data_IF_663351833998
#
_entry.id   IF_663351833998
#
_cell.length_a   1.000
_cell.length_b   1.000
_cell.length_c   1.000
_cell.angle_alpha   90.00
_cell.angle_beta   90.00
_cell.angle_gamma   90.00
#
_symmetry.space_group_name_H-M   'P 1'
#
loop_
_entity.id
_entity.type
_entity.pdbx_description
1 polymer ?
#
# COMPACT_ATOMS: atom_id res chain seq x y z
N UNK A 1 -64.47 33.51 8.66
CA UNK A 1 -64.88 32.65 8.06
C UNK A 1 -64.18 32.62 6.82
N UNK A 2 -62.48 32.09 6.98
CA UNK A 2 -62.01 32.37 5.27
C UNK A 2 -60.85 32.17 5.77
N UNK A 3 -60.33 30.48 6.09
CA UNK A 3 -58.78 30.51 6.16
C UNK A 3 -58.69 28.81 6.39
N UNK A 4 -59.29 28.29 5.78
CA UNK A 4 -59.30 26.68 5.61
C UNK A 4 -58.50 26.33 4.05
N UNK A 5 -58.83 27.01 3.02
CA UNK A 5 -58.56 26.70 1.56
C UNK A 5 -57.10 26.44 1.51
N UNK A 6 -56.19 27.61 1.75
CA UNK A 6 -54.53 27.36 1.27
C UNK A 6 -53.92 26.73 1.56
N UNK A 7 -53.91 26.30 2.82
CA UNK A 7 -52.94 24.87 2.87
C UNK A 7 -52.93 23.43 2.31
N UNK A 8 -54.26 22.99 2.23
CA UNK A 8 -54.59 21.71 1.20
C UNK A 8 -53.79 22.24 0.02
N UNK A 9 -53.93 23.31 -0.89
CA UNK A 9 -53.38 22.88 -2.12
C UNK A 9 -51.83 22.80 -2.30
N UNK A 10 -51.33 23.36 -1.11
CA UNK A 10 -49.57 23.30 -0.83
C UNK A 10 -49.62 21.68 -0.83
N UNK A 11 -49.88 20.91 0.27
CA UNK A 11 -49.79 19.64 0.58
C UNK A 11 -50.05 18.47 -0.68
N UNK A 12 -50.36 19.24 -1.57
CA UNK A 12 -51.06 18.04 -3.28
C UNK A 12 -50.15 18.52 -4.09
N UNK A 13 -49.22 19.47 -3.92
CA UNK A 13 -48.25 19.98 -5.09
C UNK A 13 -47.11 19.55 -4.59
N UNK A 14 -46.95 19.47 -2.81
CA UNK A 14 -45.63 18.97 -2.98
C UNK A 14 -45.66 17.34 -3.01
N UNK A 15 -46.82 16.41 -2.73
CA UNK A 15 -46.51 15.39 -3.08
C UNK A 15 -46.69 14.48 -4.70
N UNK A 16 -47.46 15.56 -5.59
CA UNK A 16 -47.14 15.47 -7.19
C UNK A 16 -45.53 15.41 -7.61
N UNK A 17 -44.51 16.56 -6.63
CA UNK A 17 -43.29 16.60 -7.33
C UNK A 17 -42.73 15.53 -6.59
N UNK A 18 -42.70 15.33 -5.23
CA UNK A 18 -41.90 14.34 -4.52
C UNK A 18 -41.83 12.84 -5.04
N UNK A 19 -42.89 12.58 -6.01
CA UNK A 19 -42.79 10.92 -6.39
C UNK A 19 -42.11 10.34 -7.26
N UNK A 20 -41.64 11.45 -8.36
CA UNK A 20 -40.86 10.76 -9.17
C UNK A 20 -39.49 10.98 -9.00
N UNK A 21 -39.20 11.84 -7.98
CA UNK A 21 -38.19 12.05 -7.56
C UNK A 21 -37.51 10.50 -7.18
N UNK A 22 -37.73 9.86 -6.18
CA UNK A 22 -37.26 8.91 -5.72
C UNK A 22 -37.69 7.36 -6.49
N UNK A 23 -38.25 7.31 -7.50
CA UNK A 23 -38.01 6.94 -8.46
C UNK A 23 -37.41 6.47 -9.62
N UNK A 24 -36.46 7.73 -9.83
CA UNK A 24 -34.92 7.56 -10.61
C UNK A 24 -33.91 7.31 -10.20
N UNK A 25 -33.80 6.92 -8.69
CA UNK A 25 -33.01 6.97 -7.73
C UNK A 25 -31.94 4.66 -7.92
N UNK A 26 -32.83 4.23 -8.46
CA UNK A 26 -32.71 2.74 -8.47
C UNK A 26 -32.35 2.52 -9.47
N UNK A 27 -32.42 2.87 -10.89
CA UNK A 27 -31.79 2.78 -12.11
C UNK A 27 -30.83 3.09 -12.61
N UNK A 28 -29.49 2.41 -11.78
CA UNK A 28 -28.05 3.40 -12.34
C UNK A 28 -27.22 2.85 -11.54
N UNK A 29 -26.71 1.42 -11.02
CA UNK A 29 -25.64 0.61 -10.73
C UNK A 29 -24.97 0.15 -12.33
N UNK A 30 -24.03 0.63 -12.70
CA UNK A 30 -23.26 0.10 -13.70
C UNK A 30 -22.62 -1.11 -13.02
N UNK A 31 -22.87 -2.45 -12.86
CA UNK A 31 -22.14 -3.61 -12.78
C UNK A 31 -20.75 -3.32 -13.30
N UNK A 32 -19.85 -2.80 -12.33
CA UNK A 32 -18.11 -2.80 -12.59
C UNK A 32 -17.85 -4.09 -12.46
N UNK A 33 -18.13 -4.99 -12.93
CA UNK A 33 -17.29 -6.03 -13.50
C UNK A 33 -15.97 -5.89 -13.20
N UNK A 34 -15.05 -5.76 -12.14
CA UNK A 34 -14.15 -5.99 -12.17
C UNK A 34 -13.27 -6.72 -12.58
N UNK A 35 -12.75 -6.94 -14.21
CA UNK A 35 -12.28 -7.60 -14.42
C UNK A 35 -11.02 -8.13 -13.69
N UNK A 36 -11.00 -9.57 -12.79
CA UNK A 36 -10.11 -9.81 -12.07
C UNK A 36 -9.45 -10.07 -12.43
N UNK A 37 -8.09 -9.47 -13.27
CA UNK A 37 -6.27 -9.62 -13.10
C UNK A 37 -6.09 -11.45 -13.03
N UNK A 38 -6.06 -11.83 -13.82
CA UNK A 38 -5.73 -12.93 -13.17
C UNK A 38 -4.42 -12.55 -12.65
N UNK A 39 -4.52 -13.49 -11.31
CA UNK A 39 -2.98 -12.94 -10.39
C UNK A 39 -1.69 -12.98 -11.40
N UNK A 40 -0.92 -11.98 -11.36
CA UNK A 40 0.57 -11.44 -11.93
C UNK A 40 1.23 -12.72 -11.81
N UNK A 41 1.91 -13.61 -12.70
CA UNK A 41 2.39 -14.73 -12.25
C UNK A 41 3.51 -14.70 -11.59
N UNK A 42 3.76 -15.28 -9.81
CA UNK A 42 5.06 -14.99 -9.46
C UNK A 42 6.29 -14.71 -10.54
N UNK A 43 7.13 -13.50 -10.13
CA UNK A 43 8.24 -13.42 -10.92
C UNK A 43 8.84 -14.56 -10.83
N UNK A 44 9.05 -15.00 -12.11
CA UNK A 44 10.64 -16.02 -11.88
C UNK A 44 11.68 -16.10 -11.51
N UNK A 45 12.28 -16.93 -10.60
CA UNK A 45 13.50 -16.45 -10.18
C UNK A 45 14.52 -16.05 -11.17
N UNK A 46 15.00 -15.08 -10.50
CA UNK A 46 16.36 -14.37 -11.48
C UNK A 46 17.29 -15.27 -11.78
N UNK A 47 17.68 -15.80 -12.95
CA UNK A 47 19.03 -16.77 -12.98
C UNK A 47 20.41 -16.37 -12.04
N UNK A 48 20.70 -17.45 -11.54
CA UNK A 48 22.00 -17.60 -10.58
C UNK A 48 22.90 -16.35 -10.53
N UNK A 49 23.14 -16.04 -11.85
CA UNK A 49 24.13 -14.98 -11.91
C UNK A 49 23.65 -13.71 -11.34
N UNK A 50 22.57 -13.22 -10.93
CA UNK A 50 21.82 -12.26 -10.22
C UNK A 50 21.90 -11.94 -8.92
N UNK A 51 23.13 -12.88 -8.43
CA UNK A 51 23.55 -13.29 -6.67
C UNK A 51 24.54 -12.40 -6.68
N UNK A 52 24.76 -11.06 -5.57
CA UNK A 52 26.17 -10.51 -5.27
C UNK A 52 26.84 -10.82 -4.04
N UNK A 53 27.81 -11.76 -4.07
CA UNK A 53 28.12 -12.13 -2.97
C UNK A 53 28.44 -10.95 -1.85
N UNK A 54 27.96 -10.97 -0.76
CA UNK A 54 28.43 -10.21 0.32
C UNK A 54 27.35 -8.74 0.52
N UNK A 55 26.91 -9.10 -0.52
CA UNK A 55 25.60 -7.56 -0.27
C UNK A 55 24.52 -8.47 0.09
N UNK A 56 23.45 -7.88 0.50
CA UNK A 56 21.85 -7.52 0.73
C UNK A 56 21.42 -6.63 0.97
N UNK A 57 20.03 -6.50 0.08
CA UNK A 57 19.21 -5.48 0.21
C UNK A 57 18.22 -5.16 1.11
N UNK A 58 18.64 -4.11 1.86
CA UNK A 58 17.31 -3.74 3.61
C UNK A 58 16.62 -2.87 2.78
N UNK A 59 15.11 -2.96 3.12
CA UNK A 59 14.00 -1.85 3.20
C UNK A 59 13.68 -1.72 4.66
N UNK A 60 13.42 -0.67 5.09
CA UNK A 60 13.32 -0.02 6.53
C UNK A 60 11.77 0.61 6.54
N UNK A 61 10.77 0.30 7.64
CA UNK A 61 9.61 1.32 7.55
C UNK A 61 9.77 2.63 7.50
N UNK A 62 9.42 3.00 6.98
CA UNK A 62 9.58 4.52 6.11
C UNK A 62 8.99 5.61 8.27
N UNK A 63 8.88 4.99 8.93
CA UNK A 63 8.94 5.51 10.42
C UNK A 63 10.75 5.87 10.86
N UNK A 64 11.52 4.97 9.87
CA UNK A 64 12.87 4.89 10.38
C UNK A 64 13.49 5.68 9.66
N UNK A 65 13.67 6.95 10.00
CA UNK A 65 14.05 8.04 9.28
C UNK A 65 15.34 7.85 8.51
N UNK A 66 15.82 7.89 7.17
CA UNK A 66 16.83 7.17 6.59
C UNK A 66 18.66 7.92 7.26
N UNK A 67 18.36 8.81 7.53
CA UNK A 67 19.74 9.05 8.84
C UNK A 67 19.53 7.96 10.27
N UNK A 68 18.64 7.72 10.58
CA UNK A 68 19.07 6.41 11.74
C UNK A 68 18.85 5.25 11.07
N UNK A 69 18.84 4.93 10.07
CA UNK A 69 19.02 3.50 9.18
C UNK A 69 20.52 3.34 9.20
N UNK A 70 21.39 4.40 8.89
CA UNK A 70 23.07 4.08 9.23
C UNK A 70 23.32 3.45 11.02
N UNK A 71 22.89 4.20 12.20
CA UNK A 71 23.02 3.59 13.26
C UNK A 71 22.90 2.52 13.43
N UNK A 72 21.29 2.41 12.94
CA UNK A 72 20.80 1.11 13.67
C UNK A 72 21.50 -0.23 12.60
N UNK A 73 22.09 -0.08 11.76
CA UNK A 73 22.99 -0.73 10.98
C UNK A 73 24.08 -1.31 11.79
N UNK A 74 24.92 0.02 12.01
CA UNK A 74 25.81 0.29 12.58
C UNK A 74 26.05 -1.10 13.81
N UNK A 75 25.05 -0.90 15.07
CA UNK A 75 24.21 -1.58 15.90
C UNK A 75 24.51 -2.64 15.77
N UNK A 76 23.92 -3.00 14.66
CA UNK A 76 24.42 -4.81 13.94
C UNK A 76 25.58 -5.18 13.50
N UNK A 77 26.75 -4.10 13.54
CA UNK A 77 27.90 -4.43 12.88
C UNK A 77 28.62 -4.31 11.47
N UNK A 78 26.88 -4.22 10.82
CA UNK A 78 26.68 -4.31 9.25
C UNK A 78 27.01 -2.43 8.80
N UNK A 79 27.40 -2.27 7.28
CA UNK A 79 27.29 -0.60 7.02
C UNK A 79 26.24 -0.72 5.68
N UNK A 80 25.48 -0.08 5.25
CA UNK A 80 25.15 0.56 4.16
C UNK A 80 26.20 0.80 3.35
N UNK A 81 26.58 0.46 1.98
CA UNK A 81 27.41 1.08 0.44
C UNK A 81 26.64 1.87 0.22
N UNK A 82 24.93 1.46 0.11
CA UNK A 82 24.31 3.03 -0.99
C UNK A 82 22.60 3.02 -0.58
N UNK A 83 22.39 3.67 -1.23
CA UNK A 83 20.75 3.43 -1.13
C UNK A 83 20.43 3.81 -2.80
N UNK A 84 19.20 2.57 -2.81
CA UNK A 84 18.73 2.87 -4.28
C UNK A 84 17.25 3.99 -3.83
N UNK A 85 18.06 5.28 -4.45
CA UNK A 85 17.02 6.31 -4.68
C UNK A 85 15.41 6.58 -5.30
N UNK A 86 14.52 6.56 -4.58
CA UNK A 86 12.94 6.22 -5.12
C UNK A 86 12.80 5.10 -4.79
N UNK A 87 13.39 4.01 -3.90
CA UNK A 87 12.94 2.81 -3.41
C UNK A 87 12.88 2.91 -1.95
N UNK A 88 13.93 3.80 -1.44
CA UNK A 88 14.02 3.77 0.20
C UNK A 88 15.11 2.03 0.61
N UNK A 89 15.82 1.60 -0.46
CA UNK A 89 16.36 0.00 -0.09
C UNK A 89 17.76 0.80 0.04
N UNK A 90 18.20 0.07 0.61
CA UNK A 90 19.48 0.21 1.37
C UNK A 90 20.56 -1.09 1.02
N UNK A 91 21.72 -1.26 0.38
CA UNK A 91 22.63 -2.18 0.04
C UNK A 91 23.52 -2.43 1.21
N UNK A 92 23.48 -3.21 1.75
CA UNK A 92 24.39 -3.71 3.53
C UNK A 92 25.14 -4.59 2.74
N UNK A 93 26.48 -4.12 3.50
CA UNK A 93 27.67 -5.09 3.49
C UNK A 93 27.67 -6.04 4.40
N UNK A 94 28.30 -7.12 3.49
CA UNK A 94 27.74 -8.68 4.66
C UNK A 94 29.33 -9.39 4.65
N UNK A 95 30.07 -10.03 5.60
CA UNK A 95 30.90 -11.38 4.99
C UNK A 95 30.18 -11.89 3.79
N UNK A 96 30.90 -12.25 2.90
CA UNK A 96 30.83 -13.49 1.81
C UNK A 96 30.18 -14.73 2.57
N UNK A 97 28.51 -15.53 1.76
CA UNK A 97 28.37 -16.36 2.61
C UNK A 97 28.24 -16.32 3.81
N UNK A 98 27.81 -15.01 4.73
CA UNK A 98 26.59 -15.22 5.87
C UNK A 98 25.46 -13.86 5.55
N UNK A 99 25.24 -14.40 4.18
CA UNK A 99 23.82 -12.96 3.75
C UNK A 99 22.68 -13.63 4.42
N UNK A 100 22.55 -15.13 4.18
CA UNK A 100 21.41 -15.74 4.31
C UNK A 100 21.46 -15.52 5.87
N UNK A 101 22.35 -15.81 6.87
CA UNK A 101 22.23 -15.45 8.21
C UNK A 101 22.06 -14.05 8.58
N UNK A 102 22.45 -12.95 7.33
CA UNK A 102 22.15 -10.93 8.06
C UNK A 102 20.82 -11.08 7.53
N UNK A 103 20.48 -12.14 6.63
CA UNK A 103 18.92 -11.92 6.01
C UNK A 103 17.98 -12.11 7.29
N UNK A 104 18.00 -13.46 7.64
CA UNK A 104 17.40 -13.69 8.68
C UNK A 104 17.44 -12.97 9.99
N UNK A 105 18.10 -12.55 10.14
CA UNK A 105 18.62 -11.77 11.37
C UNK A 105 17.72 -10.31 11.20
N UNK A 106 18.02 -10.01 9.74
CA UNK A 106 17.33 -8.65 9.81
C UNK A 106 15.84 -8.47 9.12
N UNK A 107 15.30 -10.10 8.83
CA UNK A 107 14.05 -9.78 8.70
C UNK A 107 12.97 -10.01 10.08
N UNK A 108 13.25 -10.54 11.12
CA UNK A 108 13.19 -10.94 12.69
C UNK A 108 12.96 -9.30 13.26
N UNK A 109 13.64 -8.64 12.32
CA UNK A 109 13.89 -7.26 13.43
C UNK A 109 12.32 -6.43 13.05
N UNK A 110 11.38 -5.47 14.09
CA UNK A 110 10.06 -4.74 13.60
C UNK A 110 10.18 -3.87 13.18
N UNK A 111 11.39 -3.06 12.86
CA UNK A 111 11.75 -1.91 11.96
C UNK A 111 12.06 -2.19 10.57
N UNK A 112 12.33 -3.51 10.25
CA UNK A 112 12.59 -3.65 8.62
C UNK A 112 11.10 -4.41 8.10
N UNK A 113 11.22 -3.64 6.97
CA UNK A 113 9.90 -4.33 5.94
C UNK A 113 10.61 -5.61 5.07
N UNK A 114 11.83 -5.35 4.56
CA UNK A 114 12.35 -6.18 3.67
C UNK A 114 13.68 -6.38 3.87
N UNK A 115 14.37 -7.56 3.71
CA UNK A 115 15.45 -8.27 3.21
C UNK A 115 15.72 -9.27 2.28
N UNK A 116 16.80 -9.14 1.02
CA UNK A 116 17.30 -10.10 0.43
C UNK A 116 18.15 -9.98 0.03
#
# INVERSE_FOLDING_TARGET
MLSGQRLARWVCVIYCVALPVLALALVGAPGGAAWAHPPDKPPSPPPAEDFIPGRVLVKFKPSVGAAAVHDRLAEQGLRASGVIAGLDVFKVEVPPGKEWEAIARLRARADVLYAE
#
